data_IF_702837033019
#
_entry.id   IF_702837033019
#
_cell.length_a   1.000
_cell.length_b   1.000
_cell.length_c   1.000
_cell.angle_alpha   90.00
_cell.angle_beta   90.00
_cell.angle_gamma   90.00
#
_symmetry.space_group_name_H-M   'P 1'
#
loop_
_entity.id
_entity.type
_entity.pdbx_description
1 polymer ?
#
# COMPACT_ATOMS: atom_id res chain seq x y z
N UNK A 1 -23.03 3.10 0.87
CA UNK A 1 -22.30 1.45 0.04
C UNK A 1 -21.37 2.50 -0.76
N UNK A 2 -19.96 2.66 0.08
CA UNK A 2 -19.03 3.08 -1.00
C UNK A 2 -18.17 1.91 -1.72
N UNK A 3 -18.10 1.15 -2.71
CA UNK A 3 -17.71 0.43 -3.50
C UNK A 3 -16.11 0.53 -3.69
N UNK A 4 -14.66 0.50 -2.49
CA UNK A 4 -13.38 0.78 -2.67
C UNK A 4 -13.19 0.10 -4.00
N UNK A 5 -13.10 0.34 -5.12
CA UNK A 5 -12.51 -0.48 -6.52
C UNK A 5 -11.06 0.09 -6.71
N UNK A 6 -10.26 0.61 -6.21
CA UNK A 6 -9.68 1.69 -6.16
C UNK A 6 -8.43 2.10 -4.51
N UNK A 7 -9.21 0.87 -3.70
CA UNK A 7 -8.29 0.95 -2.72
C UNK A 7 -7.69 -0.14 -2.15
N UNK A 8 -6.22 0.04 -1.81
CA UNK A 8 -5.37 -0.80 -1.00
C UNK A 8 -4.65 -0.29 0.20
N UNK A 9 -5.45 -1.60 1.15
CA UNK A 9 -4.76 -1.18 2.24
C UNK A 9 -3.76 -1.82 2.94
N UNK A 10 -2.21 -0.81 3.19
CA UNK A 10 -1.45 -1.69 3.47
C UNK A 10 -1.13 -1.73 4.96
N UNK A 11 -0.42 -2.53 4.82
CA UNK A 11 -0.18 -2.99 6.74
C UNK A 11 1.00 -3.31 6.43
N UNK A 12 1.88 -2.97 7.25
CA UNK A 12 3.51 -3.72 7.29
C UNK A 12 3.90 -4.02 9.48
N UNK A 13 4.28 -4.79 9.68
CA UNK A 13 5.45 -4.79 10.61
C UNK A 13 6.48 -4.24 11.18
N UNK A 14 6.42 -3.36 12.50
CA UNK A 14 7.56 -2.06 13.05
C UNK A 14 8.86 -3.33 12.76
N UNK A 15 10.17 -3.00 12.21
CA UNK A 15 11.22 -3.65 12.02
C UNK A 15 11.93 -3.96 13.16
N UNK A 16 12.39 -5.12 13.76
CA UNK A 16 12.81 -5.14 14.68
C UNK A 16 14.32 -4.54 14.59
N UNK A 17 14.28 -2.93 15.10
CA UNK A 17 15.26 -2.17 15.07
C UNK A 17 15.60 -1.89 16.31
N UNK A 18 16.78 -1.40 16.98
CA UNK A 18 17.41 -0.94 18.50
C UNK A 18 16.77 0.79 18.27
N UNK A 19 16.49 1.57 17.23
CA UNK A 19 15.94 2.61 17.00
C UNK A 19 14.81 3.10 17.49
N UNK A 20 14.00 3.76 17.91
CA UNK A 20 12.91 4.43 17.84
C UNK A 20 12.39 4.86 16.46
N UNK A 21 11.29 4.53 15.85
CA UNK A 21 11.09 4.86 14.46
C UNK A 21 9.79 5.80 15.02
N UNK A 22 10.38 6.70 13.98
CA UNK A 22 9.63 8.08 14.33
C UNK A 22 8.33 8.35 13.20
N UNK A 23 8.15 7.65 12.22
CA UNK A 23 7.28 7.67 11.16
C UNK A 23 8.04 6.58 9.53
N UNK A 24 6.84 6.38 9.35
CA UNK A 24 6.88 5.54 8.33
C UNK A 24 7.06 6.35 6.97
N UNK A 25 7.41 6.30 5.96
CA UNK A 25 7.09 6.96 4.63
C UNK A 25 6.84 5.74 3.88
N UNK A 26 5.45 6.01 3.05
CA UNK A 26 5.21 4.90 2.25
C UNK A 26 5.34 5.25 0.79
N UNK A 27 5.96 4.92 -0.41
CA UNK A 27 5.79 5.19 -1.63
C UNK A 27 5.18 4.13 -2.21
N UNK A 28 4.16 5.03 -3.06
CA UNK A 28 3.06 3.85 -4.31
C UNK A 28 3.88 4.23 -5.48
N UNK A 29 4.27 3.62 -6.94
CA UNK A 29 4.13 4.05 -7.88
C UNK A 29 3.65 2.85 -9.02
N UNK A 30 3.13 3.29 -9.72
CA UNK A 30 2.42 2.93 -10.95
C UNK A 30 3.65 2.29 -11.99
N UNK A 31 3.16 1.57 -12.44
CA UNK A 31 4.09 1.26 -13.54
C UNK A 31 4.25 2.09 -14.68
N UNK A 32 5.48 3.02 -15.02
CA UNK A 32 5.61 3.97 -15.79
C UNK A 32 5.04 5.42 -15.54
N UNK A 33 4.72 5.46 -13.94
CA UNK A 33 3.87 6.72 -13.79
C UNK A 33 5.12 7.11 -12.38
N UNK A 34 4.89 8.23 -11.89
CA UNK A 34 5.61 9.17 -11.14
C UNK A 34 5.22 8.13 -9.63
N UNK A 35 6.29 7.99 -8.68
CA UNK A 35 6.14 7.60 -6.99
C UNK A 35 5.42 8.93 -6.84
N UNK A 36 4.01 7.99 -6.01
CA UNK A 36 3.43 8.82 -4.77
C UNK A 36 3.96 8.89 -3.76
N UNK A 37 4.26 9.70 -2.74
CA UNK A 37 4.71 9.25 -1.35
C UNK A 37 3.73 9.98 -0.26
N UNK A 38 3.09 9.31 0.78
CA UNK A 38 2.96 9.47 2.04
C UNK A 38 3.55 9.19 2.85
N UNK A 39 3.67 9.95 4.02
CA UNK A 39 4.13 9.80 5.35
C UNK A 39 3.15 9.35 6.48
N UNK A 40 3.29 8.38 7.23
CA UNK A 40 2.61 7.87 8.44
C UNK A 40 3.02 7.60 9.63
N UNK A 41 2.44 7.71 10.98
CA UNK A 41 3.26 7.42 12.15
C UNK A 41 2.48 6.24 12.49
N UNK A 42 1.55 5.71 12.16
CA UNK A 42 1.29 4.45 11.96
C UNK A 42 1.77 3.05 10.71
N UNK A 43 1.21 1.88 11.47
CA UNK A 43 2.37 0.47 10.49
C UNK A 43 0.84 0.20 9.52
N UNK A 44 -0.25 0.68 9.44
CA UNK A 44 -1.12 0.58 8.21
C UNK A 44 -1.17 1.95 7.80
N UNK A 45 -1.80 2.09 6.32
CA UNK A 45 -1.91 3.23 5.73
C UNK A 45 -3.17 2.68 4.51
N UNK A 46 -4.24 3.03 4.33
CA UNK A 46 -5.32 3.31 3.31
C UNK A 46 -4.66 3.95 1.52
N UNK A 47 -4.22 3.31 0.80
CA UNK A 47 -4.07 4.04 -0.30
C UNK A 47 -5.41 3.78 -1.39
N UNK A 48 -6.02 5.17 -1.97
CA UNK A 48 -7.05 4.74 -2.46
C UNK A 48 -6.61 5.79 -3.95
N UNK A 49 -7.93 5.97 -5.07
CA UNK A 49 -7.37 6.85 -5.95
C UNK A 49 -6.59 5.83 -6.77
N UNK A 50 -6.75 4.68 -6.84
CA UNK A 50 -5.83 3.41 -6.94
C UNK A 50 -6.02 3.22 -8.99
N UNK A 51 -5.42 2.84 -10.29
CA UNK A 51 -6.39 2.69 -11.22
C UNK A 51 -6.07 1.24 -10.91
N UNK A 52 -7.70 0.46 -11.28
CA UNK A 52 -7.65 -0.84 -11.90
C UNK A 52 -6.81 -1.44 -12.44
N UNK A 53 -7.01 -2.43 -12.40
CA UNK A 53 -5.72 -3.82 -13.33
C UNK A 53 -4.50 -3.24 -13.58
N UNK A 54 -3.97 -2.55 -12.39
CA UNK A 54 -2.52 -2.06 -12.36
C UNK A 54 -1.61 -2.39 -11.47
N UNK A 55 -0.28 -1.98 -12.00
CA UNK A 55 0.73 -3.20 -11.24
C UNK A 55 1.21 -1.60 -10.45
N UNK A 56 0.94 -1.66 -8.96
CA UNK A 56 1.40 -0.87 -8.25
C UNK A 56 2.83 -1.41 -7.19
N UNK A 57 4.01 -0.36 -7.01
CA UNK A 57 5.07 -1.14 -6.54
C UNK A 57 4.75 -0.34 -4.72
N UNK A 58 4.62 -0.74 -3.78
CA UNK A 58 4.38 -0.09 -2.63
C UNK A 58 5.75 -0.76 -1.83
N UNK A 59 6.49 1.00 -1.04
CA UNK A 59 7.78 0.69 0.08
C UNK A 59 7.13 1.65 0.61
N UNK A 60 7.96 0.68 1.78
CA UNK A 60 7.62 0.93 3.02
C UNK A 60 9.20 1.49 3.46
N UNK A 61 9.41 2.37 3.97
CA UNK A 61 10.62 3.08 4.91
C UNK A 61 10.36 3.36 6.11
N UNK A 62 10.96 2.88 6.86
CA UNK A 62 11.43 3.21 8.35
C UNK A 62 12.29 4.32 8.59
N UNK A 63 11.81 5.56 9.31
CA UNK A 63 12.90 6.94 9.46
C UNK A 63 12.39 7.30 10.84
N UNK A 64 13.69 6.84 11.60
CA UNK A 64 14.32 7.38 12.55
C UNK A 64 14.77 8.48 13.28
N UNK A 65 15.14 8.83 14.21
CA UNK A 65 15.86 10.38 14.51
C UNK A 65 17.29 10.21 13.95
N UNK A 66 18.05 8.81 13.78
CA UNK A 66 19.52 8.52 13.49
C UNK A 66 19.54 8.15 11.53
N UNK A 67 18.40 8.83 11.20
CA UNK A 67 17.92 8.61 9.63
C UNK A 67 17.22 7.70 9.27
N UNK A 68 17.06 7.65 7.90
CA UNK A 68 16.02 6.00 7.42
C UNK A 68 17.04 4.82 7.17
N UNK A 69 15.75 4.37 7.75
CA UNK A 69 16.21 2.54 7.91
C UNK A 69 15.95 1.97 6.89
N UNK A 70 16.19 0.46 7.12
CA UNK A 70 15.52 -0.89 5.88
C UNK A 70 14.21 0.10 5.16
N UNK A 71 14.21 -0.40 4.31
CA UNK A 71 12.73 -0.47 3.47
C UNK A 71 12.43 -1.65 2.84
N UNK A 72 11.33 -1.90 3.27
CA UNK A 72 10.08 -2.98 2.54
C UNK A 72 9.36 -2.32 1.69
N UNK A 73 9.73 -3.22 0.39
CA UNK A 73 8.45 -3.18 -0.68
C UNK A 73 8.10 -4.13 -1.90
N UNK A 74 6.70 -4.37 -2.53
CA UNK A 74 6.05 -4.92 -2.99
C UNK A 74 5.40 -4.74 -3.46
N UNK A 75 5.17 -5.55 -4.66
CA UNK A 75 4.26 -5.61 -6.14
C UNK A 75 3.17 -5.99 -5.97
N UNK A 76 1.81 -5.14 -6.50
CA UNK A 76 0.81 -5.55 -6.02
C UNK A 76 -0.05 -4.96 -7.29
N UNK A 77 -0.72 -5.76 -7.68
CA UNK A 77 -1.44 -5.27 -8.83
C UNK A 77 -3.15 -5.25 -7.85
N UNK A 78 -3.38 -3.78 -8.20
CA UNK A 78 -4.81 -3.31 -8.17
C UNK A 78 -5.46 -4.37 -8.64
N UNK A 79 -6.94 -5.20 -8.11
CA UNK A 79 -8.21 -5.79 -8.71
C UNK A 79 -8.96 -5.35 -9.57
N UNK A 80 -9.23 -5.73 -10.63
CA UNK A 80 -9.45 -5.44 -12.06
C UNK A 80 -11.64 -4.90 -11.46
N UNK A 81 -11.37 -3.46 -11.28
CA UNK A 81 -13.37 -3.21 -11.52
C UNK A 81 -13.41 -4.37 -12.56
N UNK A 82 -14.52 -5.38 -11.89
CA UNK A 82 -15.27 -6.49 -13.01
C UNK A 82 -15.87 -5.08 -13.71
N UNK A 83 -15.46 -5.33 -14.98
CA UNK A 83 -16.42 -5.46 -16.33
C UNK A 83 -16.74 -6.13 -17.10
N UNK A 84 -17.56 -6.68 -16.02
CA UNK A 84 -18.17 -7.80 -16.34
C UNK A 84 -19.47 -8.33 -16.08
N UNK A 85 -20.59 -8.46 -16.85
CA UNK A 85 -21.86 -9.13 -16.17
C UNK A 85 -21.93 -10.58 -15.77
N UNK A 86 -22.15 -10.70 -14.43
CA UNK A 86 -22.85 -12.11 -14.26
C UNK A 86 -23.22 -12.95 -12.82
N UNK A 87 -23.87 -12.97 -11.70
CA UNK A 87 -23.88 -14.01 -10.90
C UNK A 87 -23.19 -13.65 -9.22
N UNK A 88 -23.67 -13.35 -8.50
CA UNK A 88 -23.52 -13.60 -6.87
C UNK A 88 -22.29 -12.77 -5.93
N UNK A 89 -22.63 -11.68 -5.91
CA UNK A 89 -21.90 -10.95 -4.73
C UNK A 89 -20.75 -11.31 -4.30
N UNK A 90 -19.76 -11.02 -4.73
CA UNK A 90 -18.76 -11.40 -4.15
C UNK A 90 -17.80 -10.20 -4.31
N UNK A 91 -17.67 -9.00 -3.43
CA UNK A 91 -16.92 -7.71 -2.78
C UNK A 91 -15.55 -8.04 -2.57
N UNK A 92 -14.68 -8.02 -3.27
CA UNK A 92 -12.57 -8.38 -3.27
C UNK A 92 -12.00 -7.21 -2.82
N UNK A 93 -12.01 -7.13 -1.17
CA UNK A 93 -11.09 -6.05 -0.43
C UNK A 93 -9.35 -6.59 -0.67
N UNK A 94 -8.91 -6.31 -1.15
CA UNK A 94 -7.36 -7.00 -1.13
C UNK A 94 -6.55 -6.33 0.09
N UNK A 95 -6.81 -7.47 0.88
CA UNK A 95 -5.44 -6.70 2.66
C UNK A 95 -3.87 -7.31 1.97
N UNK A 96 -2.99 -6.58 2.17
CA UNK A 96 -2.01 -6.60 1.30
C UNK A 96 -0.68 -6.13 3.07
N UNK A 97 -0.34 -7.53 3.20
CA UNK A 97 1.04 -7.23 4.68
C UNK A 97 2.20 -7.42 3.90
N UNK A 98 3.04 -6.39 4.33
CA UNK A 98 4.20 -6.23 4.16
C UNK A 98 5.45 -7.16 5.27
N UNK A 99 5.91 -7.53 5.03
CA UNK A 99 6.37 -8.72 5.91
C UNK A 99 8.03 -8.42 6.22
#
# INVERSE_FOLDING_TARGET
MNYTYDTVTLAWRKPATQCDIEKYRVTCQEEGSLPAETVVNETTVEVSQLTPETLYTFSVYASTSEGEGPSASINQTTAATRKYKSCRGESCSTYTTIL
#
